data_IF_085439436023
#
_entry.id   IF_085439436023
#
_cell.length_a   1.000
_cell.length_b   1.000
_cell.length_c   1.000
_cell.angle_alpha   90.00
_cell.angle_beta   90.00
_cell.angle_gamma   90.00
#
_symmetry.space_group_name_H-M   'P 1'
#
loop_
_entity.id
_entity.type
_entity.pdbx_description
1 polymer ?
#
# COMPACT_ATOMS: atom_id res chain seq x y z
N UNK A 1 -14.17 30.69 -11.77
CA UNK A 1 -14.75 29.84 -12.05
C UNK A 1 -14.72 29.09 -10.73
N UNK A 2 -15.71 28.12 -10.44
CA UNK A 2 -15.39 27.42 -9.08
C UNK A 2 -14.29 26.15 -9.28
N UNK A 3 -13.45 26.42 -7.97
CA UNK A 3 -12.50 25.45 -8.27
C UNK A 3 -13.08 23.72 -7.71
N UNK A 4 -14.52 23.84 -8.10
CA UNK A 4 -15.56 22.60 -6.97
C UNK A 4 -14.90 20.84 -7.58
N UNK A 5 -14.97 21.63 -9.51
CA UNK A 5 -14.87 19.88 -10.17
C UNK A 5 -12.90 19.52 -10.21
N UNK A 6 -12.33 20.42 -9.58
CA UNK A 6 -10.75 20.42 -9.28
C UNK A 6 -10.64 19.85 -7.75
N UNK A 7 -10.97 20.31 -7.35
CA UNK A 7 -10.91 19.92 -5.61
C UNK A 7 -11.67 18.76 -5.83
N UNK A 8 -12.92 18.41 -6.35
CA UNK A 8 -13.35 16.86 -6.28
C UNK A 8 -12.65 15.95 -6.67
N UNK A 9 -12.25 16.21 -7.87
CA UNK A 9 -10.57 15.17 -8.35
C UNK A 9 -9.47 14.81 -7.10
N UNK A 10 -9.15 15.62 -6.68
CA UNK A 10 -8.41 15.26 -5.86
C UNK A 10 -8.59 14.61 -4.83
N UNK A 11 -10.14 14.85 -4.22
CA UNK A 11 -10.62 14.49 -2.99
C UNK A 11 -10.84 12.82 -3.02
N UNK A 12 -11.39 12.79 -4.41
CA UNK A 12 -11.22 11.40 -4.76
C UNK A 12 -10.22 10.47 -4.77
N UNK A 13 -9.11 11.16 -5.67
CA UNK A 13 -7.75 10.51 -5.89
C UNK A 13 -7.25 10.16 -4.04
N UNK A 14 -7.17 11.03 -2.86
CA UNK A 14 -7.28 11.45 -2.02
C UNK A 14 -7.59 9.68 -1.15
N UNK A 15 -8.82 9.35 -1.38
CA UNK A 15 -9.90 8.93 -0.51
C UNK A 15 -9.38 6.89 -1.12
N UNK A 16 -8.72 7.15 -2.39
CA UNK A 16 -9.05 6.22 -3.23
C UNK A 16 -7.40 5.45 -2.99
N UNK A 17 -6.05 6.15 -2.67
CA UNK A 17 -5.23 5.92 -2.02
C UNK A 17 -4.95 5.86 -0.52
N UNK A 18 -5.63 6.79 -0.14
CA UNK A 18 -6.13 5.25 1.61
C UNK A 18 -6.92 4.24 1.51
N UNK A 19 -7.56 4.00 0.87
CA UNK A 19 -7.95 2.37 0.33
C UNK A 19 -6.56 1.68 0.05
N UNK A 20 -6.23 1.87 -1.19
CA UNK A 20 -5.06 1.23 -1.40
C UNK A 20 -4.35 1.03 -0.38
N UNK A 21 -3.91 1.73 0.57
CA UNK A 21 -2.83 1.90 1.84
C UNK A 21 -3.39 0.62 2.89
N UNK A 22 -4.69 0.97 2.95
CA UNK A 22 -5.81 0.23 3.95
C UNK A 22 -5.12 -1.84 4.00
N UNK A 23 -4.96 -2.39 2.68
CA UNK A 23 -4.26 -3.46 2.82
C UNK A 23 -2.98 -3.94 3.27
N UNK A 24 -1.85 -2.84 3.24
CA UNK A 24 -0.66 -2.67 3.78
C UNK A 24 -0.96 -2.11 5.05
N UNK A 25 -1.83 -1.54 5.61
CA UNK A 25 -2.09 -1.58 6.88
C UNK A 25 -2.65 -2.80 7.48
N UNK A 26 -3.43 -3.14 7.21
CA UNK A 26 -3.65 -4.85 7.75
C UNK A 26 -2.75 -5.42 7.78
N UNK A 27 -1.84 -5.65 6.86
CA UNK A 27 -0.62 -6.86 7.35
C UNK A 27 0.26 -6.19 8.57
N UNK A 28 0.46 -4.99 8.62
CA UNK A 28 1.24 -4.40 9.49
C UNK A 28 0.46 -5.16 10.72
N UNK A 29 -0.44 -4.56 11.36
CA UNK A 29 -1.33 -5.05 12.86
C UNK A 29 -1.68 -6.32 12.48
N UNK A 30 -1.60 -6.93 11.89
CA UNK A 30 -1.28 -8.64 11.49
C UNK A 30 0.12 -8.95 11.58
N UNK A 31 1.08 -8.46 11.63
CA UNK A 31 2.23 -8.52 11.59
C UNK A 31 3.40 -8.40 12.67
N UNK A 32 2.58 -7.37 13.72
CA UNK A 32 3.12 -6.83 14.85
C UNK A 32 3.34 -8.13 16.07
N UNK A 33 2.35 -8.87 15.88
CA UNK A 33 2.56 -10.10 16.82
C UNK A 33 2.31 -11.54 15.77
N UNK A 34 2.19 -11.21 14.74
CA UNK A 34 1.91 -12.93 14.16
C UNK A 34 3.20 -12.96 12.73
N UNK A 35 3.79 -12.16 12.64
CA UNK A 35 4.81 -11.74 11.38
C UNK A 35 6.06 -13.45 11.29
N UNK A 36 6.16 -13.08 13.36
CA UNK A 36 7.46 -14.47 13.72
C UNK A 36 6.90 -15.66 12.92
N UNK A 37 5.80 -16.18 13.42
CA UNK A 37 5.26 -17.23 13.55
C UNK A 37 5.09 -17.94 11.49
N UNK A 38 4.60 -16.55 11.28
CA UNK A 38 4.00 -16.66 9.28
C UNK A 38 5.65 -17.21 8.80
N UNK A 39 6.38 -15.98 9.15
CA UNK A 39 8.23 -16.21 8.85
C UNK A 39 8.61 -17.55 9.08
N UNK A 40 8.44 -17.81 10.49
CA UNK A 40 8.26 -19.65 10.63
C UNK A 40 7.90 -20.66 9.98
N UNK A 41 7.04 -20.48 9.06
CA UNK A 41 6.05 -21.86 8.68
C UNK A 41 6.67 -21.63 7.28
N UNK A 42 6.62 -20.10 7.47
CA UNK A 42 7.22 -20.19 5.24
C UNK A 42 8.85 -20.22 5.05
N UNK A 43 9.21 -20.19 6.31
CA UNK A 43 11.06 -20.58 6.08
C UNK A 43 11.32 -19.14 5.83
N UNK A 44 10.66 -17.87 5.90
CA UNK A 44 11.01 -16.44 5.16
C UNK A 44 12.17 -16.01 6.66
N UNK A 45 12.36 -14.63 6.78
CA UNK A 45 12.77 -13.91 7.64
C UNK A 45 13.18 -12.52 7.79
N UNK A 46 12.03 -11.54 8.43
CA UNK A 46 12.04 -10.51 8.44
C UNK A 46 13.26 -9.48 8.57
N UNK A 47 14.00 -9.17 7.38
CA UNK A 47 15.19 -8.72 8.09
C UNK A 47 14.50 -6.45 7.80
N UNK A 48 16.05 -5.62 8.22
CA UNK A 48 15.38 -4.54 8.73
C UNK A 48 15.67 -3.74 7.22
N UNK A 49 16.36 -4.58 6.37
CA UNK A 49 16.50 -4.38 4.75
C UNK A 49 14.97 -4.16 3.63
N UNK A 50 14.16 -5.39 4.23
CA UNK A 50 13.23 -5.66 3.75
C UNK A 50 12.08 -4.85 4.57
N UNK A 51 11.36 -4.08 5.50
CA UNK A 51 11.31 -3.18 6.17
C UNK A 51 11.40 -2.07 5.95
N UNK A 52 12.75 -1.40 5.64
CA UNK A 52 13.00 -0.01 4.75
C UNK A 52 12.38 0.13 3.21
N UNK A 53 13.02 -1.23 2.28
CA UNK A 53 12.49 -1.36 1.26
C UNK A 53 10.90 -1.17 1.38
N UNK A 54 9.91 -2.19 2.14
CA UNK A 54 8.93 -1.42 2.19
C UNK A 54 7.92 -0.22 2.64
N UNK A 55 8.80 0.78 3.54
CA UNK A 55 8.48 2.02 3.38
C UNK A 55 8.90 2.74 3.00
N UNK A 56 10.03 2.66 1.85
CA UNK A 56 10.10 3.32 0.86
C UNK A 56 9.18 3.16 -0.62
N UNK A 57 8.66 2.19 -0.66
CA UNK A 57 7.57 2.28 -1.51
C UNK A 57 6.23 2.66 -1.09
N UNK A 58 5.96 2.57 -0.15
CA UNK A 58 4.67 3.32 0.51
C UNK A 58 5.16 4.59 0.30
N UNK A 59 5.83 5.12 0.43
CA UNK A 59 6.79 7.04 0.22
C UNK A 59 6.49 7.15 -1.05
N UNK A 60 6.92 6.30 -2.04
CA UNK A 60 7.26 6.94 -3.23
C UNK A 60 5.14 6.78 -3.61
N UNK A 61 4.29 5.81 -2.88
CA UNK A 61 3.61 5.66 -3.93
C UNK A 61 2.14 6.73 -3.29
N UNK A 62 2.92 7.05 -1.94
CA UNK A 62 2.04 8.54 -1.41
C UNK A 62 2.43 10.01 -1.88
N UNK A 63 3.92 10.02 -2.55
CA UNK A 63 4.22 10.92 -2.99
C UNK A 63 3.20 11.12 -4.47
N UNK A 64 3.10 9.90 -5.12
CA UNK A 64 2.21 9.91 -6.19
C UNK A 64 1.13 10.13 -5.95
N UNK A 65 0.19 10.06 -5.15
CA UNK A 65 -0.97 10.45 -4.71
C UNK A 65 -1.19 11.71 -3.99
N UNK A 66 -0.27 12.64 -3.78
CA UNK A 66 -0.18 14.02 -3.91
C UNK A 66 0.05 14.71 -4.62
N UNK A 67 0.76 14.32 -6.00
CA UNK A 67 1.49 15.27 -7.21
C UNK A 67 1.09 14.44 -8.39
N UNK A 68 0.50 13.06 -8.61
CA UNK A 68 -0.14 12.15 -9.40
C UNK A 68 -1.02 12.08 -9.89
N UNK A 69 -1.53 11.10 -11.00
CA UNK A 69 -2.97 10.72 -11.33
C UNK A 69 -3.50 9.44 -10.99
N UNK A 70 -4.74 9.54 -10.88
CA UNK A 70 -5.91 7.99 -10.97
C UNK A 70 -5.49 7.08 -11.12
N UNK A 71 -4.46 6.95 -12.35
CA UNK A 71 -3.66 5.58 -13.03
C UNK A 71 -4.88 4.34 -13.19
N UNK A 72 -4.30 3.40 -13.27
CA UNK A 72 -5.65 2.08 -12.80
C UNK A 72 -6.70 2.26 -11.56
N UNK A 73 -6.53 3.00 -11.15
CA UNK A 73 -7.37 3.30 -9.47
C UNK A 73 -8.67 4.02 -10.42
N UNK A 74 -8.99 4.15 -11.72
CA UNK A 74 -10.18 4.63 -12.12
C UNK A 74 -11.57 4.25 -11.74
N UNK A 75 -11.70 2.55 -11.15
CA UNK A 75 -12.71 2.07 -10.60
C UNK A 75 -12.55 1.10 -8.80
N UNK A 76 -13.49 1.24 -8.21
CA UNK A 76 -12.94 0.67 -6.91
C UNK A 76 -12.49 -0.40 -7.11
N UNK A 77 -13.29 -1.72 -8.01
CA UNK A 77 -12.10 -2.91 -7.79
C UNK A 77 -10.99 -2.51 -8.96
N UNK A 78 -10.69 -1.61 -9.41
CA UNK A 78 -9.42 -1.70 -9.38
C UNK A 78 -8.29 -1.16 -8.68
N UNK A 79 -9.15 -0.08 -7.77
CA UNK A 79 -8.36 0.13 -5.82
C UNK A 79 -7.73 -1.11 -5.50
N UNK A 80 -9.14 -2.04 -5.47
CA UNK A 80 -9.50 -3.37 -4.48
C UNK A 80 -7.91 -4.48 -4.57
N UNK A 81 -8.04 -4.60 -6.28
CA UNK A 81 -7.21 -5.58 -6.96
C UNK A 81 -5.79 -4.67 -6.49
N UNK A 82 -5.42 -3.71 -6.65
CA UNK A 82 -3.45 -3.07 -6.82
C UNK A 82 -3.66 -2.85 -5.07
N UNK A 83 -4.49 -2.79 -3.94
CA UNK A 83 -4.57 -2.78 -2.59
C UNK A 83 -4.50 -4.65 -2.44
N UNK A 84 -4.81 -5.70 -2.54
CA UNK A 84 -4.19 -6.61 -2.54
C UNK A 84 -2.75 -7.04 -3.28
N UNK A 85 -2.84 -6.45 -4.07
CA UNK A 85 -1.37 -6.84 -4.95
C UNK A 85 -0.03 -5.94 -4.27
N UNK A 86 -0.44 -4.82 -3.63
CA UNK A 86 0.36 -4.09 -2.77
C UNK A 86 1.03 -4.86 -1.55
N UNK A 87 -0.54 -5.54 -0.84
CA UNK A 87 -0.13 -6.14 0.38
C UNK A 87 0.95 -7.42 0.04
N UNK A 88 0.63 -8.33 -0.82
CA UNK A 88 1.21 -9.07 -0.97
C UNK A 88 2.42 -8.77 -1.37
N UNK A 89 3.08 -7.73 -2.19
CA UNK A 89 4.09 -7.43 -2.64
C UNK A 89 5.51 -6.61 -1.46
N UNK A 90 4.16 -6.42 -0.53
CA UNK A 90 5.34 -5.92 0.75
C UNK A 90 5.30 -7.18 1.59
N UNK A 91 4.46 -8.28 1.91
CA UNK A 91 4.78 -9.74 2.73
C UNK A 91 6.04 -10.14 1.47
N UNK A 92 5.68 -10.18 0.54
CA UNK A 92 6.85 -10.60 -0.19
C UNK A 92 8.44 -10.46 0.60
N UNK A 93 8.24 -8.61 0.44
CA UNK A 93 9.62 -8.15 0.36
C UNK A 93 9.90 -8.44 1.81
N UNK A 94 8.77 -8.10 2.82
CA UNK A 94 9.24 -8.46 4.30
C UNK A 94 9.96 -9.67 4.47
N UNK A 95 9.50 -10.80 4.02
CA UNK A 95 9.52 -12.14 4.19
C UNK A 95 10.64 -12.99 3.30
N UNK A 96 11.52 -11.81 2.28
CA UNK A 96 12.72 -12.34 1.58
C UNK A 96 13.60 -11.16 1.11
N UNK A 97 13.27 -10.53 1.57
CA UNK A 97 14.50 -9.65 1.15
C UNK A 97 15.34 -8.94 2.56
#
# INVERSE_FOLDING_TARGET
EGDGPAAAAKAGLASRTNTLFSGPMLLGMLGSKHIAAISTQVGGSVSDTGLFTAMGIIIVLEINALFGGMGPMKSVMGVVHCSLALMLAILGILLYL
#
